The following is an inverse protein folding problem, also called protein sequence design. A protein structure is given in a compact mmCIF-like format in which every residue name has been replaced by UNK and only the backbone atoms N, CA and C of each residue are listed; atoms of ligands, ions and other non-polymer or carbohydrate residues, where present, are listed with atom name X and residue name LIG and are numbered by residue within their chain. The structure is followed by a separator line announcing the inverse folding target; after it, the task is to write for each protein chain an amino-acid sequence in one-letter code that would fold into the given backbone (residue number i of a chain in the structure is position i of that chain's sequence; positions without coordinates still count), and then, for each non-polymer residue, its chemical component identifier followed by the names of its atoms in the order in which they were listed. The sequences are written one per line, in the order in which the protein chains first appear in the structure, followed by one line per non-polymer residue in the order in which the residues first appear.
data_IF_119559114642
#
_entry.id   IF_119559114642
#
_cell.length_a   1.000
_cell.length_b   1.000
_cell.length_c   1.000
_cell.angle_alpha   90.00
_cell.angle_beta   90.00
_cell.angle_gamma   90.00
#
_symmetry.space_group_name_H-M   'P 1'
#
loop_
_entity.id
_entity.type
_entity.pdbx_description
1 polymer ?
#
# COMPACT_ATOMS: atom_id res chain seq x y z
N UNK A 1 -42.77 -40.39 -26.85
CA UNK A 1 -41.85 -40.74 -25.46
C UNK A 1 -40.86 -39.61 -25.02
N UNK A 2 -41.52 -38.48 -24.82
CA UNK A 2 -40.39 -36.72 -24.23
C UNK A 2 -39.72 -37.30 -23.70
N UNK A 3 -38.66 -37.76 -23.63
CA UNK A 3 -37.46 -37.70 -22.93
C UNK A 3 -37.28 -36.40 -21.67
N UNK A 4 -38.24 -36.35 -20.67
CA UNK A 4 -37.92 -35.09 -19.96
C UNK A 4 -36.37 -34.54 -19.44
N UNK A 5 -35.50 -34.16 -20.10
CA UNK A 5 -34.28 -33.60 -19.57
C UNK A 5 -34.48 -32.98 -18.04
N UNK A 6 -34.13 -33.87 -17.24
CA UNK A 6 -33.83 -33.88 -15.96
C UNK A 6 -32.99 -32.28 -16.01
N UNK A 7 -33.60 -31.33 -15.17
CA UNK A 7 -32.73 -30.15 -15.38
C UNK A 7 -32.03 -30.46 -13.85
N UNK A 8 -30.74 -30.63 -14.02
CA UNK A 8 -29.58 -30.95 -13.13
C UNK A 8 -29.62 -30.29 -12.53
N UNK A 9 -30.17 -30.23 -11.35
CA UNK A 9 -30.01 -29.16 -10.20
C UNK A 9 -28.71 -28.46 -9.91
N UNK A 10 -28.33 -27.09 -9.78
CA UNK A 10 -27.03 -26.68 -10.00
C UNK A 10 -26.45 -27.11 -8.17
N UNK A 11 -25.34 -27.07 -7.66
CA UNK A 11 -25.05 -27.53 -6.83
C UNK A 11 -25.11 -26.23 -5.93
N UNK A 12 -25.13 -25.10 -6.39
CA UNK A 12 -25.23 -23.75 -5.41
C UNK A 12 -27.02 -24.05 -4.63
N UNK A 13 -28.08 -24.06 -6.08
CA UNK A 13 -29.12 -24.33 -5.90
C UNK A 13 -29.43 -25.44 -4.63
N UNK A 14 -28.43 -26.76 -4.80
CA UNK A 14 -29.06 -27.40 -3.76
C UNK A 14 -28.74 -27.06 -2.55
N UNK A 15 -27.45 -26.35 -2.08
CA UNK A 15 -26.69 -26.21 -0.96
C UNK A 15 -27.63 -24.96 -0.58
N UNK A 16 -28.12 -24.69 -0.99
CA UNK A 16 -28.27 -23.05 -0.85
C UNK A 16 -27.76 -21.38 -0.38
N UNK A 17 -27.97 -20.38 -1.23
CA UNK A 17 -26.93 -19.28 -1.20
C UNK A 17 -26.54 -19.11 0.15
N UNK A 18 -26.71 -19.25 1.43
CA UNK A 18 -26.09 -19.12 2.88
C UNK A 18 -25.23 -20.00 2.70
N UNK A 19 -25.28 -21.11 2.93
CA UNK A 19 -24.35 -22.44 2.99
C UNK A 19 -23.11 -22.12 1.97
N UNK A 20 -23.59 -22.34 0.42
CA UNK A 20 -22.38 -21.60 -0.44
C UNK A 20 -21.45 -20.60 0.07
N UNK A 21 -22.29 -19.61 0.65
CA UNK A 21 -21.66 -18.53 0.62
C UNK A 21 -20.45 -18.97 1.89
N UNK A 22 -20.66 -19.46 3.11
CA UNK A 22 -20.00 -20.31 4.11
C UNK A 22 -18.78 -21.05 3.26
N UNK A 23 -18.96 -22.24 2.35
CA UNK A 23 -18.32 -22.70 1.51
C UNK A 23 -17.23 -21.89 0.74
N UNK A 24 -17.70 -21.24 0.33
CA UNK A 24 -16.78 -20.26 -0.75
C UNK A 24 -16.16 -19.65 0.28
N UNK A 25 -16.31 -18.68 1.42
CA UNK A 25 -15.19 -18.02 2.51
C UNK A 25 -14.71 -18.81 2.77
N UNK A 26 -14.46 -19.97 2.58
CA UNK A 26 -13.46 -20.81 3.42
C UNK A 26 -12.11 -21.24 2.23
N UNK A 27 -12.20 -20.60 0.79
CA UNK A 27 -11.47 -20.41 0.20
C UNK A 27 -10.37 -19.58 0.11
N UNK A 28 -9.47 -19.73 1.00
CA UNK A 28 -8.05 -19.11 1.54
C UNK A 28 -7.28 -18.95 0.55
N UNK A 29 -6.77 -19.53 -0.68
CA UNK A 29 -5.84 -19.66 -1.64
C UNK A 29 -6.73 -18.40 -2.73
N UNK A 30 -6.20 -17.98 -3.35
CA UNK A 30 -6.28 -17.17 -4.46
C UNK A 30 -6.60 -17.95 -5.49
N UNK A 31 -5.94 -18.60 -5.66
CA UNK A 31 -6.24 -20.27 -6.82
C UNK A 31 -7.08 -20.42 -6.95
N UNK A 32 -7.51 -21.25 -5.33
CA UNK A 32 -9.09 -22.12 -4.98
C UNK A 32 -10.13 -21.25 -5.74
N UNK A 33 -9.97 -19.78 -5.65
CA UNK A 33 -11.17 -19.07 -5.85
C UNK A 33 -11.38 -18.72 -7.11
N UNK A 34 -10.27 -19.03 -7.98
CA UNK A 34 -9.60 -18.46 -9.19
C UNK A 34 -10.32 -19.77 -9.84
N UNK A 35 -9.78 -21.37 -9.27
CA UNK A 35 -10.91 -22.93 -9.63
C UNK A 35 -12.32 -22.91 -9.26
N UNK A 36 -12.92 -22.12 -8.53
CA UNK A 36 -14.28 -22.63 -8.43
C UNK A 36 -14.73 -21.49 -9.62
N UNK A 37 -14.51 -20.78 -9.81
CA UNK A 37 -14.85 -19.67 -10.58
C UNK A 37 -14.92 -20.43 -12.40
N UNK A 38 -13.78 -21.29 -12.53
CA UNK A 38 -14.06 -22.42 -13.60
C UNK A 38 -14.84 -23.16 -13.72
N UNK A 39 -15.08 -23.83 -12.63
CA UNK A 39 -16.23 -24.95 -12.34
C UNK A 39 -17.43 -24.73 -13.50
N UNK A 40 -18.30 -23.88 -13.39
CA UNK A 40 -19.63 -23.14 -13.76
C UNK A 40 -19.58 -21.86 -14.12
N UNK A 41 -20.77 -21.50 -14.97
CA UNK A 41 -21.16 -20.16 -14.95
C UNK A 41 -21.67 -19.44 -13.82
N UNK A 42 -22.14 -19.92 -13.54
CA UNK A 42 -23.35 -20.13 -11.97
C UNK A 42 -22.34 -19.76 -10.64
N UNK A 43 -21.05 -20.62 -10.37
CA UNK A 43 -20.28 -20.52 -9.71
C UNK A 43 -19.74 -19.07 -9.73
N UNK A 44 -19.38 -19.07 -11.08
CA UNK A 44 -18.39 -17.75 -11.04
C UNK A 44 -18.74 -16.36 -10.81
N UNK A 45 -20.38 -16.37 -11.22
CA UNK A 45 -21.51 -15.25 -11.14
C UNK A 45 -21.79 -15.50 -9.93
N UNK A 46 -21.92 -16.26 -8.93
CA UNK A 46 -22.12 -16.51 -7.43
C UNK A 46 -20.67 -15.88 -6.71
N UNK A 47 -19.58 -16.23 -7.30
CA UNK A 47 -18.03 -15.82 -6.73
C UNK A 47 -17.98 -14.37 -6.69
N UNK A 48 -18.55 -13.67 -8.32
CA UNK A 48 -17.83 -12.08 -8.37
C UNK A 48 -19.39 -11.29 -7.64
N UNK A 49 -20.82 -11.89 -7.31
CA UNK A 49 -21.76 -10.77 -6.68
C UNK A 49 -21.46 -10.92 -5.37
N UNK A 50 -20.74 -12.28 -4.62
CA UNK A 50 -20.49 -12.21 -3.37
C UNK A 50 -19.00 -11.43 -3.19
N UNK A 51 -18.67 -10.86 -4.08
CA UNK A 51 -16.74 -10.49 -3.85
C UNK A 51 -16.16 -11.24 -3.02
N UNK A 52 -16.09 -12.45 -3.11
CA UNK A 52 -15.03 -13.27 -2.33
C UNK A 52 -13.49 -12.28 -2.52
N UNK A 53 -13.04 -12.63 -3.46
CA UNK A 53 -12.10 -11.85 -3.70
C UNK A 53 -11.27 -10.58 -3.06
N UNK A 54 -11.95 -9.97 -3.37
CA UNK A 54 -12.55 -8.70 -2.20
C UNK A 54 -12.20 -8.90 -0.52
N UNK A 55 -12.80 -9.78 0.13
CA UNK A 55 -12.93 -10.68 0.67
C UNK A 55 -11.60 -11.31 1.42
N UNK A 56 -11.55 -11.93 0.48
CA UNK A 56 -9.96 -12.13 0.75
C UNK A 56 -8.74 -11.49 0.79
N UNK A 57 -8.70 -10.47 0.23
CA UNK A 57 -7.42 -9.40 0.50
C UNK A 57 -7.77 -9.10 2.03
N UNK A 58 -9.04 -8.73 2.16
CA UNK A 58 -9.39 -7.80 3.57
C UNK A 58 -8.91 -8.60 4.93
N UNK A 59 -9.18 -10.25 4.52
CA UNK A 59 -8.72 -10.72 5.58
C UNK A 59 -7.06 -10.90 6.04
N UNK A 60 -6.52 -11.20 4.42
CA UNK A 60 -4.64 -10.52 4.65
C UNK A 60 -4.55 -9.38 5.47
N UNK A 61 -5.21 -8.40 4.87
CA UNK A 61 -4.53 -6.86 5.03
C UNK A 61 -5.60 -6.26 5.36
N UNK A 62 -5.70 -5.48 6.42
CA UNK A 62 -7.07 -5.12 6.69
C UNK A 62 -7.07 -3.44 6.08
N UNK A 63 -5.98 -3.10 5.92
CA UNK A 63 -6.05 -1.94 4.82
C UNK A 63 -6.16 -1.27 3.57
N UNK A 64 -6.56 -2.60 2.72
CA UNK A 64 -7.37 -2.81 1.98
C UNK A 64 -8.58 -2.54 1.97
N UNK A 65 -9.83 -1.92 3.21
CA UNK A 65 -10.54 -1.21 3.41
C UNK A 65 -10.33 0.25 3.15
N UNK A 66 -9.47 0.60 3.30
CA UNK A 66 -8.96 2.34 2.64
C UNK A 66 -9.55 2.52 1.38
N UNK A 67 -10.02 1.56 0.42
CA UNK A 67 -10.18 1.71 -1.50
C UNK A 67 -11.58 2.03 -1.66
N UNK A 68 -11.77 3.36 -1.93
CA UNK A 68 -13.62 3.91 -2.14
C UNK A 68 -13.66 2.88 -3.41
N UNK A 69 -13.12 2.79 -4.60
CA UNK A 69 -13.30 2.06 -5.57
C UNK A 69 -12.33 1.40 -5.90
N UNK A 70 -12.03 0.88 -7.56
CA UNK A 70 -11.24 0.19 -8.64
C UNK A 70 -11.97 0.77 -9.65
N UNK A 71 -10.64 1.22 -10.25
CA UNK A 71 -10.51 1.99 -11.98
C UNK A 71 -9.61 0.70 -12.28
N UNK A 72 -10.74 1.08 -13.73
CA UNK A 72 -9.31 0.30 -14.80
C UNK A 72 -9.14 0.96 -16.01
N UNK A 73 -7.92 1.63 -16.27
CA UNK A 73 -7.20 2.19 -17.72
C UNK A 73 -7.55 1.47 -19.03
N UNK A 74 -8.43 1.70 -19.63
CA UNK A 74 -8.51 0.87 -21.11
C UNK A 74 -7.85 1.53 -22.60
N UNK A 75 -7.64 1.59 -23.13
CA UNK A 75 -6.75 1.82 -24.52
C UNK A 75 -7.66 2.72 -25.33
N UNK A 76 -9.29 2.69 -24.90
CA UNK A 76 -10.11 3.39 -25.95
C UNK A 76 -9.97 5.35 -24.85
N UNK A 77 -10.01 5.98 -26.15
CA UNK A 77 -9.96 7.72 -25.46
C UNK A 77 -11.68 7.96 -26.21
N UNK A 78 -12.39 7.03 -25.36
CA UNK A 78 -14.22 7.34 -25.43
C UNK A 78 -14.01 8.15 -23.94
N UNK A 79 -14.58 9.56 -24.64
CA UNK A 79 -15.35 10.72 -24.01
C UNK A 79 -16.10 9.75 -22.94
N UNK A 80 -16.26 9.91 -21.54
CA UNK A 80 -17.30 9.41 -20.20
C UNK A 80 -18.97 10.34 -20.98
N UNK A 81 -19.45 9.39 -21.36
CA UNK A 81 -21.43 9.68 -21.51
C UNK A 81 -21.70 9.72 -20.02
N UNK A 82 -21.63 10.82 -19.75
CA UNK A 82 -22.60 11.12 -18.46
C UNK A 82 -23.70 10.75 -18.86
N UNK A 83 -24.91 10.11 -17.73
CA UNK A 83 -26.22 10.09 -17.56
C UNK A 83 -26.25 8.46 -18.22
N UNK A 84 -25.79 7.47 -17.25
CA UNK A 84 -27.08 6.41 -17.01
C UNK A 84 -26.81 5.91 -15.63
N UNK A 85 -28.33 6.07 -15.21
CA UNK A 85 -28.23 5.79 -13.55
C UNK A 85 -28.04 3.82 -13.63
N UNK A 86 -28.04 3.59 -11.82
CA UNK A 86 -27.33 2.05 -12.08
C UNK A 86 -28.43 1.19 -12.43
N UNK A 87 -27.71 0.81 -13.63
CA UNK A 87 -28.40 -0.87 -14.39
C UNK A 87 -27.64 -2.12 -13.83
N UNK A 88 -28.63 -2.91 -13.63
CA UNK A 88 -28.20 -3.76 -13.12
C UNK A 88 -26.86 -4.63 -13.85
N UNK A 89 -26.72 -4.06 -15.56
CA UNK A 89 -25.94 -4.08 -16.28
C UNK A 89 -24.07 -3.93 -16.33
N UNK A 90 -24.63 -2.56 -15.51
CA UNK A 90 -23.54 -1.67 -15.15
C UNK A 90 -23.00 -1.92 -13.96
N UNK A 91 -23.72 -2.98 -12.56
CA UNK A 91 -23.03 -3.31 -12.08
C UNK A 91 -22.77 -4.83 -11.96
N UNK A 92 -23.47 -5.14 -12.70
CA UNK A 92 -22.29 -6.59 -13.12
C UNK A 92 -21.17 -6.73 -13.48
N UNK A 93 -21.03 -5.59 -14.25
CA UNK A 93 -19.36 -5.22 -15.38
C UNK A 93 -18.68 -4.51 -13.98
N UNK A 94 -19.08 -3.54 -13.29
CA UNK A 94 -18.20 -2.97 -12.36
C UNK A 94 -17.70 -4.37 -11.36
N UNK A 95 -18.43 -5.24 -10.77
CA UNK A 95 -18.38 -6.33 -10.06
C UNK A 95 -17.58 -7.54 -10.60
N UNK A 96 -17.64 -7.69 -11.94
CA UNK A 96 -16.70 -8.64 -12.31
C UNK A 96 -15.02 -7.86 -12.55
N UNK A 97 -15.59 -6.62 -12.87
CA UNK A 97 -14.14 -5.78 -12.93
C UNK A 97 -13.29 -5.65 -11.44
N UNK A 98 -14.10 -5.75 -10.45
CA UNK A 98 -13.85 -5.16 -8.85
C UNK A 98 -12.76 -6.95 -8.80
N UNK A 99 -13.51 -7.57 -8.90
CA UNK A 99 -13.25 -8.88 -8.62
C UNK A 99 -11.84 -9.49 -9.17
N UNK A 100 -11.60 -8.83 -10.53
CA UNK A 100 -10.67 -9.45 -11.27
C UNK A 100 -9.19 -8.61 -10.59
N UNK A 101 -9.31 -6.99 -9.91
CA UNK A 101 -8.16 -6.74 -9.67
C UNK A 101 -8.43 -7.05 -8.42
N UNK A 102 -9.22 -7.31 -7.09
CA UNK A 102 -8.51 -8.05 -6.23
C UNK A 102 -8.17 -9.21 -6.75
N UNK A 103 -8.36 -10.39 -7.54
CA UNK A 103 -7.90 -11.33 -7.55
C UNK A 103 -6.41 -11.48 -7.74
N UNK A 104 -5.78 -10.15 -8.47
CA UNK A 104 -4.58 -9.93 -8.89
C UNK A 104 -4.12 -9.21 -7.82
N UNK A 105 -4.53 -8.32 -6.72
CA UNK A 105 -3.89 -8.32 -5.56
C UNK A 105 -3.54 -9.32 -4.79
N UNK A 106 -5.12 -9.79 -4.33
CA UNK A 106 -5.06 -11.35 -3.57
C UNK A 106 -3.41 -11.85 -3.81
N UNK A 107 -3.29 -12.23 -5.26
CA UNK A 107 -2.31 -12.67 -5.87
C UNK A 107 -0.82 -12.30 -5.24
N UNK A 108 -0.88 -10.81 -5.17
CA UNK A 108 0.22 -10.22 -5.41
C UNK A 108 0.69 -10.44 -3.47
N UNK A 109 -0.41 -10.30 -2.14
CA UNK A 109 -0.39 -10.17 -0.88
C UNK A 109 0.03 -11.14 -0.72
N UNK A 110 -0.21 -12.82 -1.68
CA UNK A 110 -0.17 -14.32 -1.10
C UNK A 110 0.80 -14.80 -1.68
N UNK A 111 1.34 -14.44 -2.67
CA UNK A 111 2.31 -14.24 -3.43
C UNK A 111 3.50 -14.73 -2.71
N UNK A 112 4.65 -15.92 -2.68
CA UNK A 112 5.77 -16.25 -1.55
C UNK A 112 6.79 -15.10 -1.85
N UNK A 113 7.12 -14.49 -0.96
CA UNK A 113 8.37 -13.63 -1.10
C UNK A 113 9.34 -14.41 -1.42
N UNK A 114 10.21 -14.21 -2.96
CA UNK A 114 10.67 -14.93 -3.03
C UNK A 114 12.54 -14.48 -2.36
N UNK A 115 12.14 -13.38 -2.81
CA UNK A 115 13.51 -12.88 -1.67
C UNK A 115 12.97 -11.30 -0.73
N UNK A 116 13.50 -10.71 0.04
CA UNK A 116 12.81 -9.62 0.94
C UNK A 116 13.76 -8.74 0.65
N UNK A 117 12.81 -7.83 -0.19
CA UNK A 117 14.40 -6.68 -1.09
C UNK A 117 13.86 -5.53 -0.33
N UNK A 118 14.89 -4.49 -0.27
CA UNK A 118 15.18 -3.23 0.08
C UNK A 118 13.66 -2.62 -0.91
N UNK A 119 12.76 -1.58 -0.46
CA UNK A 119 11.49 -1.28 -1.01
C UNK A 119 11.61 0.20 -1.29
N UNK A 120 12.69 0.75 -0.66
CA UNK A 120 12.74 2.12 -1.29
C UNK A 120 13.39 2.14 -2.41
N UNK A 121 12.75 3.17 -2.91
CA UNK A 121 13.22 3.65 -4.47
C UNK A 121 13.97 5.47 -4.22
N UNK A 122 13.56 5.90 -3.51
CA UNK A 122 13.94 7.51 -3.59
C UNK A 122 13.59 7.72 -1.82
N UNK A 123 14.34 9.00 -1.65
CA UNK A 123 14.43 9.79 -0.91
C UNK A 123 13.16 11.05 -0.81
N UNK A 124 12.16 11.22 -0.17
CA UNK A 124 11.12 12.27 -0.29
C UNK A 124 11.72 13.79 1.10
N UNK A 125 12.94 13.42 1.77
CA UNK A 125 13.04 14.60 2.88
C UNK A 125 13.32 14.16 4.12
N UNK A 126 14.51 15.35 5.04
CA UNK A 126 14.48 14.49 6.13
C UNK A 126 13.96 15.94 6.55
N UNK A 127 13.43 15.60 8.38
CA UNK A 127 12.81 17.22 8.73
C UNK A 127 14.15 18.18 9.00
N UNK A 128 15.07 17.96 9.61
CA UNK A 128 15.86 18.81 9.26
C UNK A 128 17.68 18.35 8.64
N UNK A 129 18.62 19.26 7.85
CA UNK A 129 19.77 18.40 8.32
C UNK A 129 21.00 19.55 8.50
N UNK A 130 22.49 19.01 9.19
CA UNK A 130 22.67 19.74 9.96
C UNK A 130 24.09 20.39 8.66
N UNK A 131 24.36 19.94 7.72
CA UNK A 131 25.68 20.22 7.05
C UNK A 131 25.40 19.41 5.89
N UNK A 132 24.63 20.12 4.93
CA UNK A 132 23.69 20.25 3.41
C UNK A 132 24.75 20.98 2.52
N UNK A 133 25.07 20.07 1.21
CA UNK A 133 24.03 18.34 0.98
C UNK A 133 24.94 17.23 1.80
N UNK A 134 26.12 17.67 2.27
CA UNK A 134 26.79 16.88 3.00
C UNK A 134 26.90 15.46 3.52
N UNK A 135 25.68 15.87 4.46
CA UNK A 135 25.30 15.18 5.77
C UNK A 135 23.25 14.84 5.43
N UNK A 136 23.19 14.48 3.62
CA UNK A 136 21.90 14.43 3.29
C UNK A 136 21.11 13.09 3.83
N UNK A 137 19.80 13.13 3.55
CA UNK A 137 19.29 11.60 3.36
C UNK A 137 19.77 10.59 2.67
N UNK A 138 20.08 10.95 1.98
CA UNK A 138 20.78 10.63 0.07
C UNK A 138 21.76 9.44 0.84
N UNK A 139 22.88 9.83 1.50
CA UNK A 139 23.39 8.64 2.24
C UNK A 139 23.06 7.20 2.99
N UNK A 140 21.56 7.60 3.50
CA UNK A 140 21.25 6.65 3.75
C UNK A 140 21.03 5.29 3.19
N UNK A 141 20.70 5.55 1.85
CA UNK A 141 20.27 4.52 0.64
C UNK A 141 21.35 3.27 0.48
N UNK A 142 22.65 3.64 0.49
CA UNK A 142 23.83 2.83 0.68
C UNK A 142 24.02 2.48 1.96
N UNK A 143 24.78 0.38 2.21
CA UNK A 143 24.97 0.27 3.67
C UNK A 143 26.01 0.28 3.29
N UNK A 144 26.80 1.68 3.09
CA UNK A 144 28.14 1.76 3.47
C UNK A 144 28.08 3.58 4.58
N UNK A 145 29.05 3.06 5.71
CA UNK A 145 29.22 4.27 6.21
C UNK A 145 30.11 5.05 6.03
N UNK A 146 30.98 4.56 5.28
CA UNK A 146 32.03 5.54 4.02
C UNK A 146 32.56 5.34 2.79
N UNK A 147 32.29 6.71 2.20
CA UNK A 147 32.83 6.39 0.83
C UNK A 147 33.95 7.33 0.58
N UNK A 148 35.16 6.61 -0.62
CA UNK A 148 36.28 7.14 -0.60
C UNK A 148 37.37 7.67 0.68
N UNK A 149 37.20 7.00 1.65
CA UNK A 149 37.38 8.14 3.18
C UNK A 149 36.72 8.46 4.11
N UNK A 150 35.67 9.31 3.13
CA UNK A 150 34.79 10.59 3.93
C UNK A 150 33.52 9.66 4.63
N UNK A 151 32.72 10.02 5.68
CA UNK A 151 32.06 9.74 6.41
C UNK A 151 30.26 9.68 5.49
N UNK A 152 29.94 8.86 5.28
CA UNK A 152 28.53 9.05 4.49
C UNK A 152 27.62 8.78 6.08
N UNK A 153 26.72 9.46 5.58
CA UNK A 153 25.34 9.38 6.82
C UNK A 153 24.64 10.65 6.75
N UNK A 154 23.14 10.39 7.37
CA UNK A 154 22.60 11.80 7.18
C UNK A 154 22.92 12.68 8.85
N UNK A 155 22.60 13.37 8.96
CA UNK A 155 22.91 14.18 10.16
C UNK A 155 21.27 15.14 10.48
N UNK A 156 21.20 15.50 11.87
CA UNK A 156 20.27 16.20 11.69
C UNK A 156 20.22 17.38 12.16
N UNK A 157 19.39 18.33 12.39
CA UNK A 157 20.22 19.94 12.77
C UNK A 157 20.04 19.59 14.44
N UNK A 158 21.00 20.01 14.71
CA UNK A 158 21.18 20.02 16.22
C UNK A 158 20.09 20.93 16.99
N UNK A 159 19.30 20.16 18.33
CA UNK A 159 18.75 20.67 19.54
C UNK A 159 19.05 20.84 21.28
N UNK A 160 18.19 21.93 21.19
CA UNK A 160 18.74 21.62 23.08
C UNK A 160 17.76 20.97 23.65
N UNK A 161 16.51 20.26 23.25
CA UNK A 161 15.94 19.68 23.85
C UNK A 161 15.90 18.22 23.37
N UNK A 162 16.02 17.57 24.53
CA UNK A 162 16.76 15.98 23.69
C UNK A 162 14.70 15.72 23.60
N UNK A 163 13.94 15.85 23.84
CA UNK A 163 12.61 15.17 23.72
C UNK A 163 12.19 15.71 21.36
N UNK A 164 12.70 16.38 21.13
CA UNK A 164 12.68 17.15 19.60
C UNK A 164 12.77 15.61 18.65
N UNK A 165 11.88 15.26 18.06
CA UNK A 165 12.15 13.73 17.34
C UNK A 165 12.69 14.67 15.92
N UNK A 166 12.82 13.44 15.00
CA UNK A 166 13.40 13.62 13.65
C UNK A 166 13.01 12.76 12.84
N UNK A 167 12.40 12.80 11.68
CA UNK A 167 11.83 11.87 10.99
C UNK A 167 12.34 12.02 9.48
N UNK A 168 12.80 10.66 8.38
CA UNK A 168 13.08 10.40 7.58
C UNK A 168 11.81 10.06 6.54
N UNK A 169 11.65 10.54 5.31
CA UNK A 169 10.63 10.52 4.38
C UNK A 169 11.38 9.68 3.20
N UNK A 170 10.82 8.57 3.02
CA UNK A 170 11.30 7.69 1.63
C UNK A 170 9.87 7.34 0.73
N UNK A 171 10.14 6.97 -0.62
CA UNK A 171 9.03 6.58 -1.46
C UNK A 171 9.58 5.45 -1.48
N UNK A 172 8.32 4.42 -2.14
CA UNK A 172 9.09 3.09 -2.58
C UNK A 172 8.94 2.48 -3.42
N UNK A 173 9.47 1.59 -4.08
CA UNK A 173 9.38 1.14 -5.39
C UNK A 173 7.91 0.71 -6.34
N UNK A 174 6.83 0.49 -5.34
CA UNK A 174 5.62 0.44 -5.54
C UNK A 174 4.38 1.37 -4.67
N UNK A 175 3.17 1.85 -5.35
CA UNK A 175 2.32 2.50 -4.84
C UNK A 175 1.58 1.66 -3.65
N UNK A 176 1.66 0.35 -3.74
CA UNK A 176 1.19 -0.84 -3.08
C UNK A 176 2.75 -1.70 -2.85
N UNK A 177 3.02 -1.56 -0.94
CA UNK A 177 3.62 -2.59 -0.99
C UNK A 177 3.53 -2.94 0.59
N UNK A 178 3.64 -4.56 0.40
CA UNK A 178 3.52 -5.37 1.81
C UNK A 178 4.41 -5.26 2.19
N UNK A 179 4.80 -4.47 3.48
CA UNK A 179 5.87 -4.46 4.47
C UNK A 179 6.16 -4.99 5.66
N UNK A 180 7.24 -5.63 5.91
CA UNK A 180 7.31 -6.55 7.10
C UNK A 180 8.66 -6.36 8.29
N UNK A 181 9.09 -5.48 8.20
CA UNK A 181 10.26 -5.31 9.01
C UNK A 181 10.85 -3.96 7.97
N UNK A 182 11.63 -2.98 8.92
CA UNK A 182 12.50 -1.71 8.96
C UNK A 182 13.91 -1.93 9.45
N UNK A 183 14.93 -1.93 8.91
CA UNK A 183 15.75 -1.78 9.82
C UNK A 183 16.71 -0.78 8.80
N UNK A 184 17.53 -0.29 10.75
CA UNK A 184 18.30 1.31 10.45
C UNK A 184 19.49 0.96 11.56
N UNK A 185 20.76 1.68 10.75
CA UNK A 185 21.75 1.82 11.53
C UNK A 185 22.24 3.44 12.06
N UNK A 186 22.23 3.28 13.28
CA UNK A 186 22.73 4.89 13.71
C UNK A 186 24.52 4.84 13.25
N UNK A 187 24.75 6.13 13.23
CA UNK A 187 25.48 6.74 12.93
C UNK A 187 26.78 6.72 13.84
N UNK A 188 27.86 6.15 13.99
CA UNK A 188 29.03 5.84 14.85
C UNK A 188 30.11 7.05 14.22
N UNK A 189 29.97 8.25 14.88
CA UNK A 189 31.25 9.39 14.56
C UNK A 189 32.46 8.95 15.02
N UNK A 190 33.24 8.23 14.20
CA UNK A 190 34.49 7.95 14.27
C UNK A 190 35.66 8.91 14.17
N UNK A 191 35.38 9.80 13.55
CA UNK A 191 35.92 11.18 13.68
C UNK A 191 36.04 11.99 14.44
N UNK A 192 35.26 11.63 15.43
CA UNK A 192 35.38 12.23 16.95
C UNK A 192 35.47 11.86 17.90
N UNK A 193 36.38 12.36 19.52
CA UNK A 193 36.95 11.98 20.43
C UNK A 193 35.63 10.91 20.89
N UNK A 194 36.04 9.68 21.30
CA UNK A 194 35.31 8.43 21.77
C UNK A 194 34.44 7.95 20.91
N UNK A 195 34.76 8.41 19.45
CA UNK A 195 33.32 7.60 19.03
C UNK A 195 32.13 7.78 19.08
N UNK A 196 31.93 8.97 19.67
CA UNK A 196 30.14 9.24 19.61
C UNK A 196 29.19 8.40 18.94
N UNK A 197 27.90 7.57 19.56
CA UNK A 197 26.88 7.56 18.73
C UNK A 197 25.46 8.15 18.74
N UNK A 198 25.10 8.57 17.63
CA UNK A 198 24.13 9.41 17.49
C UNK A 198 23.06 8.72 17.24
N UNK A 199 22.43 7.97 18.54
CA UNK A 199 21.48 7.57 19.01
C UNK A 199 20.31 8.21 18.97
N UNK A 200 18.99 7.69 18.43
CA UNK A 200 17.96 7.99 19.08
C UNK A 200 17.64 6.99 20.00
N UNK A 201 16.39 6.88 21.10
CA UNK A 201 15.91 6.01 22.11
C UNK A 201 15.11 4.93 21.48
N UNK A 202 14.04 5.69 20.52
CA UNK A 202 12.92 4.82 20.21
C UNK A 202 12.96 5.09 18.49
N UNK A 203 11.94 4.36 18.03
CA UNK A 203 12.03 4.58 16.70
C UNK A 203 10.08 4.27 16.02
N UNK A 204 9.68 4.88 15.67
CA UNK A 204 8.37 4.77 15.03
C UNK A 204 8.23 4.78 13.48
N UNK A 205 7.15 4.10 13.19
CA UNK A 205 7.37 3.98 11.12
C UNK A 205 5.94 4.47 11.36
N UNK A 206 5.66 5.28 10.10
CA UNK A 206 4.14 5.89 9.77
C UNK A 206 4.09 5.48 7.94
N UNK A 207 3.12 4.51 7.81
CA UNK A 207 3.09 4.73 6.37
C UNK A 207 1.69 5.17 5.78
N UNK A 208 1.90 5.51 4.42
CA UNK A 208 0.72 6.44 3.87
C UNK A 208 0.86 6.52 2.23
N UNK A 209 0.30 7.42 1.85
CA UNK A 209 0.13 8.59 0.61
C UNK A 209 -0.09 9.74 0.75
N UNK A 210 0.69 10.56 0.05
CA UNK A 210 0.75 11.68 -0.38
C UNK A 210 -0.70 12.37 -0.97
N UNK A 211 -0.78 13.60 -0.29
CA UNK A 211 -2.29 14.14 -0.44
C UNK A 211 -2.62 15.08 -2.33
N UNK A 212 -1.09 15.32 -2.76
CA UNK A 212 -1.16 15.28 -4.23
C UNK A 212 -0.23 14.09 -4.58
N UNK A 213 0.09 14.13 -6.17
CA UNK A 213 0.93 13.22 -6.88
C UNK A 213 2.23 13.76 -6.95
N UNK A 214 3.20 12.93 -6.33
CA UNK A 214 4.62 13.27 -5.87
C UNK A 214 5.25 13.50 -7.86
N UNK A 215 5.80 14.10 -7.98
CA UNK A 215 5.96 14.54 -9.71
C UNK A 215 7.63 14.11 -8.86
N UNK A 216 8.32 13.34 -9.85
CA UNK A 216 9.69 12.94 -9.65
C UNK A 216 10.66 14.20 -9.57
N UNK A 217 10.35 15.02 -10.44
CA UNK A 217 10.95 17.03 -9.90
C UNK A 217 10.92 17.47 -8.43
N UNK A 218 9.69 16.87 -7.74
CA UNK A 218 9.80 17.27 -6.60
C UNK A 218 10.53 16.61 -5.12
N UNK A 219 11.22 15.40 -5.51
CA UNK A 219 11.60 14.58 -4.41
C UNK A 219 13.32 14.97 -4.69
N UNK A 220 13.71 14.88 -3.14
CA UNK A 220 15.12 16.05 -2.94
C UNK A 220 16.58 15.78 -4.10
N UNK A 221 16.39 17.11 -4.27
CA UNK A 221 17.10 17.93 -4.96
C UNK A 221 18.38 19.00 -3.73
N UNK A 222 19.00 19.51 -4.11
CA UNK A 222 19.93 20.56 -3.79
C UNK A 222 18.72 21.87 -3.11
N UNK A 223 18.17 21.78 -3.80
CA UNK A 223 17.61 22.96 -3.81
C UNK A 223 15.90 22.73 -3.17
N UNK A 224 15.43 21.63 -2.99
CA UNK A 224 13.88 21.25 -2.40
C UNK A 224 13.67 20.40 -1.12
N UNK A 225 15.04 20.45 -0.59
CA UNK A 225 15.58 19.47 0.76
C UNK A 225 13.96 19.90 1.97
N UNK A 226 13.21 19.18 2.44
CA UNK A 226 12.39 19.76 3.53
C UNK A 226 11.27 20.67 3.04
N UNK A 227 11.27 20.19 1.81
CA UNK A 227 9.60 21.33 1.42
C UNK A 227 8.57 20.10 1.15
N UNK A 228 8.69 19.18 1.12
CA UNK A 228 8.00 18.13 1.22
C UNK A 228 7.26 17.34 2.42
N UNK A 229 8.57 17.69 3.70
CA UNK A 229 8.43 16.90 4.90
C UNK A 229 7.65 17.27 5.53
N UNK A 230 6.30 18.28 5.34
CA UNK A 230 4.97 18.56 6.25
C UNK A 230 4.00 17.23 6.05
N UNK A 231 3.41 17.21 7.69
CA UNK A 231 2.43 15.96 8.13
C UNK A 231 1.43 16.44 7.33
N UNK A 232 0.91 17.40 6.91
CA UNK A 232 -0.10 17.95 6.21
C UNK A 232 -0.16 17.23 4.49
N UNK A 233 0.93 17.29 4.40
CA UNK A 233 1.14 16.84 2.38
C UNK A 233 1.11 15.19 2.30
N UNK A 234 0.67 14.52 3.56
CA UNK A 234 0.31 12.79 3.52
C UNK A 234 -1.03 12.63 4.37
N UNK A 235 -1.77 11.60 4.16
CA UNK A 235 -2.80 10.25 4.95
C UNK A 235 -1.98 9.02 5.15
N UNK A 236 -1.54 9.55 7.02
CA UNK A 236 -0.96 8.53 7.18
C UNK A 236 -1.98 6.98 7.55
N UNK A 237 -1.85 5.98 6.72
CA UNK A 237 -3.34 4.89 7.17
C UNK A 237 -2.63 4.01 8.11
N UNK A 238 -1.08 3.94 8.28
CA UNK A 238 -1.17 2.94 9.77
C UNK A 238 0.71 3.73 10.25
N UNK A 239 0.47 3.72 11.86
CA UNK A 239 1.23 3.93 12.74
C UNK A 239 2.35 2.62 13.39
N UNK A 240 3.36 2.62 13.46
CA UNK A 240 3.45 1.15 14.37
C UNK A 240 3.50 1.52 16.14
N UNK A 241 3.90 0.62 16.49
CA UNK A 241 3.95 0.55 18.02
C UNK A 241 6.01 1.50 18.12
N UNK A 242 6.32 2.04 18.92
CA UNK A 242 7.56 2.56 19.63
C UNK A 242 8.31 1.51 19.64
N UNK A 243 9.55 1.57 18.76
CA UNK A 243 10.42 0.35 19.00
C UNK A 243 11.82 0.81 19.93
N UNK A 244 12.48 0.03 21.07
CA UNK A 244 13.86 0.78 21.59
C UNK A 244 15.04 0.49 20.36
N UNK A 245 15.68 1.71 20.34
CA UNK A 245 16.76 1.53 19.77
C UNK A 245 18.12 1.47 20.71
N UNK A 246 18.62 0.75 20.07
CA UNK A 246 20.45 0.20 20.64
C UNK A 246 21.08 2.00 20.37
N UNK A 247 22.00 1.52 21.63
CA UNK A 247 23.18 3.01 21.49
C UNK A 247 24.09 2.71 20.66
N UNK A 248 24.05 1.47 19.23
CA UNK A 248 25.03 0.56 18.61
C UNK A 248 25.31 1.26 17.09
N UNK A 249 26.09 0.97 16.56
CA UNK A 249 26.23 1.02 14.82
C UNK A 249 26.29 -0.03 14.66
N UNK A 250 25.55 -0.48 14.34
CA UNK A 250 24.70 -1.77 13.93
C UNK A 250 23.39 -1.64 13.01
N UNK A 251 23.50 -2.08 11.92
CA UNK A 251 22.26 -2.74 11.49
C UNK A 251 21.04 -3.55 12.24
N UNK A 252 19.98 -2.52 12.61
CA UNK A 252 19.49 -2.79 13.92
C UNK A 252 17.71 -3.52 13.07
N UNK A 253 17.41 -4.42 13.52
CA UNK A 253 16.06 -5.24 12.93
C UNK A 253 14.65 -4.81 13.75
N UNK A 254 13.96 -3.85 12.91
CA UNK A 254 12.46 -3.53 13.64
C UNK A 254 11.24 -4.21 13.09
N UNK A 255 10.78 -5.22 13.34
CA UNK A 255 10.04 -6.01 12.91
C UNK A 255 8.17 -5.65 13.26
N UNK A 256 7.60 -5.78 12.05
CA UNK A 256 6.19 -4.82 12.21
C UNK A 256 5.84 -6.11 13.41
N UNK A 257 4.38 -5.68 13.76
CA UNK A 257 3.96 -6.87 14.67
C UNK A 257 2.78 -8.23 13.33
N UNK A 258 2.65 -7.62 12.09
CA UNK A 258 2.22 -8.22 11.41
C UNK A 258 2.85 -7.44 10.17
N UNK A 259 2.63 -8.17 9.20
CA UNK A 259 3.11 -7.41 7.37
C UNK A 259 1.94 -6.38 6.88
N UNK A 260 2.29 -5.26 6.71
CA UNK A 260 1.31 -3.93 6.69
C UNK A 260 1.42 -3.75 4.96
N UNK A 261 0.36 -3.29 4.79
CA UNK A 261 -0.22 -2.65 3.02
C UNK A 261 -0.02 -1.47 3.31
N UNK A 262 1.48 -0.95 2.68
CA UNK A 262 1.73 0.86 2.85
C UNK A 262 1.15 0.68 1.37
N UNK A 263 -0.14 1.52 1.26
CA UNK A 263 -1.00 2.52 0.51
C UNK A 263 -0.23 3.55 -0.35
N UNK A 264 0.46 4.20 -0.92
CA UNK A 264 0.46 5.16 -1.60
C UNK A 264 1.91 4.89 -1.74
N UNK A 265 2.80 4.12 -1.00
CA UNK A 265 4.56 3.82 -1.15
C UNK A 265 4.94 4.95 -0.56
N UNK A 266 4.20 6.19 0.72
CA UNK A 266 5.48 6.55 1.86
C UNK A 266 5.24 6.08 2.95
N UNK A 267 6.69 6.12 3.32
CA UNK A 267 6.92 5.08 4.66
C UNK A 267 7.94 6.85 5.18
N UNK A 268 7.37 7.15 6.58
CA UNK A 268 8.29 8.17 7.20
C UNK A 268 8.74 7.27 8.52
N UNK A 269 9.65 7.61 9.27
CA UNK A 269 10.56 6.88 10.04
C UNK A 269 10.71 7.82 11.28
N UNK A 270 10.23 7.95 11.90
CA UNK A 270 10.54 8.41 13.36
C UNK A 270 11.19 8.32 14.24
N UNK A 271 12.36 9.17 14.50
CA UNK A 271 13.17 8.58 15.55
C UNK A 271 13.38 9.95 16.58
N UNK A 272 12.75 9.01 17.74
CA UNK A 272 12.59 9.70 19.13
C UNK A 272 13.71 9.47 19.92
N UNK A 273 13.38 10.93 20.74
CA UNK A 273 14.49 10.84 21.73
C UNK A 273 16.25 11.21 21.79
N UNK A 274 16.67 12.32 21.30
CA UNK A 274 18.09 12.12 21.46
C UNK A 274 18.63 11.98 22.58
N UNK A 275 20.38 10.99 22.13
CA UNK A 275 20.96 10.52 23.46
C UNK A 275 22.10 11.67 23.13
N UNK A 276 22.74 11.41 22.28
CA UNK A 276 24.42 12.12 22.22
C UNK A 276 24.54 14.22 22.10
N UNK A 277 24.66 14.01 22.74
CA UNK A 277 25.43 15.83 22.18
C UNK A 277 26.72 15.51 21.66
N UNK A 278 26.51 17.03 20.69
CA UNK A 278 28.21 17.25 19.85
C UNK A 278 28.65 18.37 20.97
N UNK A 279 30.29 17.95 20.53
CA UNK A 279 30.73 18.46 21.89
C UNK A 279 30.75 20.42 21.84
N UNK A 280 31.40 20.46 20.10
CA UNK A 280 31.38 21.72 19.39
C UNK A 280 30.03 22.44 20.62
N UNK A 281 29.12 22.69 20.32
CA UNK A 281 28.16 23.61 20.54
C UNK A 281 27.10 22.94 21.75
N UNK A 282 27.20 21.76 22.17
CA UNK A 282 26.41 21.11 23.15
C UNK A 282 25.22 20.90 22.65
N UNK A 283 24.49 20.72 21.87
CA UNK A 283 23.26 20.22 21.11
C UNK A 283 23.36 18.78 21.10
N UNK A 284 22.42 18.48 20.59
CA UNK A 284 21.38 17.05 20.98
C UNK A 284 21.43 17.06 19.10
N UNK A 285 22.27 15.53 18.59
CA UNK A 285 21.82 15.12 17.37
C UNK A 285 22.03 13.65 17.07
N UNK A 286 21.04 13.29 16.15
CA UNK A 286 20.75 11.74 15.34
C UNK A 286 21.63 12.18 14.10
N UNK A 287 22.13 10.59 13.84
CA UNK A 287 22.18 10.74 12.83
C UNK A 287 22.24 8.74 12.01
N UNK A 288 22.45 9.03 10.83
CA UNK A 288 21.56 7.52 10.28
C UNK A 288 22.68 7.60 9.03
N UNK A 289 23.28 6.10 9.10
CA UNK A 289 24.35 5.65 8.19
C UNK A 289 23.43 5.29 7.42
N UNK A 290 22.06 4.31 7.64
CA UNK A 290 21.46 3.29 6.56
C UNK A 290 20.56 2.98 7.30
N UNK A 291 18.99 2.97 6.25
CA UNK A 291 17.76 2.45 5.98
C UNK A 291 17.51 1.61 5.45
N UNK A 292 16.85 0.39 5.47
CA UNK A 292 16.05 -0.51 4.76
C UNK A 292 14.55 -0.82 4.93
N UNK A 293 13.83 -0.38 4.09
CA UNK A 293 12.19 -0.97 3.94
C UNK A 293 12.20 -2.51 4.11
N UNK A 294 12.16 -3.11 4.12
CA UNK A 294 11.97 -4.86 3.63
C UNK A 294 10.35 -5.45 3.96
N UNK A 295 10.45 -5.73 2.37
CA UNK A 295 8.70 -6.11 1.57
C UNK A 295 8.69 -6.41 0.51
N UNK A 296 7.32 -6.71 -0.01
CA UNK A 296 7.90 -7.10 -1.35
C UNK A 296 6.48 -6.00 -2.02
N UNK A 297 7.00 -4.97 -2.74
CA UNK A 297 6.06 -4.46 -3.72
C UNK A 297 5.04 -5.39 -4.52
N UNK A 298 3.47 -4.95 -4.42
CA UNK A 298 2.60 -5.37 -5.15
C UNK A 298 2.57 -5.33 -6.55
N UNK A 299 2.64 -5.82 -7.40
CA UNK A 299 2.20 -6.12 -8.78
C UNK A 299 2.51 -4.24 -9.56
N UNK A 300 3.28 -3.72 -10.24
CA UNK A 300 3.33 -2.24 -10.20
C UNK A 300 2.60 -2.10 -11.45
N UNK A 301 1.37 -3.02 -11.85
CA UNK A 301 0.27 -2.52 -12.54
C UNK A 301 -0.98 -2.07 -11.95
N UNK A 302 -0.81 -1.88 -10.55
CA UNK A 302 -1.75 -1.63 -9.71
C UNK A 302 -0.86 0.01 -8.62
N UNK A 303 -1.46 1.52 -9.35
CA UNK A 303 -1.46 2.70 -8.26
C UNK A 303 -2.69 2.75 -7.56
N UNK A 304 -2.14 4.13 -7.06
CA UNK A 304 -3.26 4.83 -5.81
C UNK A 304 -3.25 6.18 -5.90
N UNK A 305 -4.50 6.40 -6.86
CA UNK A 305 -4.94 7.91 -6.60
C UNK A 305 -5.56 8.65 -5.47
N UNK A 306 -5.02 9.51 -4.58
CA UNK A 306 -6.04 9.95 -3.77
C UNK A 306 -7.32 10.29 -3.84
N UNK A 307 -8.23 10.51 -3.27
CA UNK A 307 -9.91 10.89 -3.65
C UNK A 307 -10.35 11.12 -2.31
N UNK A 308 -10.31 12.19 -2.19
CA UNK A 308 -10.69 13.01 -0.95
C UNK A 308 -9.76 12.04 0.60
N UNK A 309 -11.02 11.11 1.37
CA UNK A 309 -9.97 11.00 2.58
C UNK A 309 -9.83 9.67 2.19
N UNK A 310 -10.27 9.17 0.90
CA UNK A 310 -10.28 8.13 0.18
C UNK A 310 -8.80 7.79 -0.36
N UNK A 311 -8.83 6.44 -1.22
CA UNK A 311 -8.33 5.72 -2.23
C UNK A 311 -8.72 5.33 -3.45
N UNK A 312 -8.31 5.52 -4.70
CA UNK A 312 -8.84 4.87 -5.50
C UNK A 312 -7.52 3.75 -6.25
N UNK A 313 -8.02 2.69 -6.52
CA UNK A 313 -7.00 1.30 -6.87
C UNK A 313 -7.26 1.46 -8.40
N UNK A 314 -6.05 1.83 -9.15
CA UNK A 314 -5.78 1.79 -10.50
C UNK A 314 -5.55 1.00 -11.40
N UNK A 315 -5.87 -0.10 -11.87
CA UNK A 315 -5.66 -1.26 -12.75
C UNK A 315 -5.16 -0.85 -14.26
N UNK A 316 -3.98 -1.49 -14.86
CA UNK A 316 -3.02 -0.93 -16.02
C UNK A 316 -2.80 -2.16 -16.77
N UNK A 317 -3.31 -3.29 -17.19
CA UNK A 317 -3.23 -4.16 -17.91
C UNK A 317 -2.56 -3.93 -18.99
N UNK A 318 -1.24 -2.91 -18.98
CA UNK A 318 -0.38 -3.06 -19.77
C UNK A 318 0.60 -2.19 -19.09
N UNK A 319 1.29 -2.80 -18.89
CA UNK A 319 2.73 -1.90 -17.55
C UNK A 319 3.55 -1.14 -18.82
N UNK A 320 3.20 -0.61 -19.88
CA UNK A 320 4.08 0.28 -20.52
C UNK A 320 3.42 1.23 -20.28
N UNK A 321 2.15 1.87 -19.59
CA UNK A 321 1.48 2.96 -19.13
C UNK A 321 1.67 3.45 -18.01
N UNK A 322 1.84 2.48 -17.02
CA UNK A 322 2.44 3.49 -16.06
C UNK A 322 3.42 4.62 -16.14
N UNK A 323 3.05 5.34 -15.11
CA UNK A 323 3.80 6.43 -14.55
C UNK A 323 5.12 6.73 -14.36
N UNK A 324 5.59 5.28 -13.72
CA UNK A 324 6.81 5.33 -13.10
C UNK A 324 7.95 5.19 -13.87
N UNK A 325 9.11 5.57 -14.46
CA UNK A 325 10.05 5.78 -14.77
C UNK A 325 10.80 3.81 -14.75
N UNK A 326 10.94 3.84 -15.49
CA UNK A 326 11.50 2.33 -15.49
C UNK A 326 13.14 2.90 -15.03
N UNK A 327 13.74 2.54 -13.99
CA UNK A 327 15.27 2.52 -13.93
C UNK A 327 15.56 0.74 -14.36
N UNK A 328 16.08 0.84 -15.56
CA UNK A 328 16.56 -0.34 -16.50
C UNK A 328 18.01 -1.14 -15.61
N UNK A 329 16.78 -2.20 -15.16
CA UNK A 329 18.26 -2.99 -14.89
C UNK A 329 17.38 -4.40 -15.70
N UNK A 330 18.69 -4.68 -16.27
CA UNK A 330 18.19 -5.89 -17.68
C UNK A 330 18.01 -7.14 -17.02
N UNK A 331 16.85 -7.65 -17.37
CA UNK A 331 16.67 -9.30 -16.59
C UNK A 331 15.52 -9.83 -17.18
N UNK A 332 14.85 -10.33 -18.56
CA UNK A 332 14.05 -11.02 -18.94
C UNK A 332 13.47 -11.80 -17.89
N UNK A 333 12.16 -11.23 -17.10
CA UNK A 333 11.37 -11.85 -16.28
C UNK A 333 10.28 -12.13 -16.75
N UNK A 334 10.09 -13.64 -17.85
CA UNK A 334 8.83 -14.43 -17.86
C UNK A 334 7.78 -13.68 -18.11
N UNK A 335 7.16 -13.21 -18.96
CA UNK A 335 6.02 -12.70 -19.43
C UNK A 335 4.57 -13.69 -19.34
N UNK A 336 4.06 -13.20 -18.06
CA UNK A 336 3.19 -14.48 -17.59
C UNK A 336 1.98 -14.54 -18.29
N UNK A 337 1.81 -15.93 -18.26
CA UNK A 337 0.87 -16.52 -19.10
C UNK A 337 -0.72 -16.46 -19.24
N UNK A 338 -0.20 -15.04 -18.10
CA UNK A 338 -2.42 -14.52 -17.88
C UNK A 338 -3.04 -13.52 -18.93
N UNK A 339 -2.06 -12.65 -19.81
CA UNK A 339 -2.98 -12.37 -20.43
C UNK A 339 -3.66 -13.19 -21.49
N UNK A 340 -3.17 -13.99 -22.00
CA UNK A 340 -3.75 -15.06 -22.82
C UNK A 340 -5.88 -15.61 -22.06
N UNK A 341 -5.36 -15.41 -20.88
CA UNK A 341 -6.66 -15.95 -20.07
C UNK A 341 -7.89 -14.43 -20.37
N UNK A 342 -7.29 -13.65 -19.64
CA UNK A 342 -7.66 -12.51 -19.46
C UNK A 342 -8.58 -11.57 -20.25
N UNK A 343 -7.98 -11.98 -21.82
CA UNK A 343 -8.63 -11.42 -22.88
C UNK A 343 -10.04 -12.12 -23.53
N UNK A 344 -9.85 -13.33 -23.27
CA UNK A 344 -11.51 -14.55 -23.28
C UNK A 344 -12.34 -14.22 -22.25
N UNK A 345 -12.24 -13.52 -21.06
CA UNK A 345 -13.46 -13.11 -19.98
C UNK A 345 -13.74 -12.38 -20.16
N UNK A 346 -14.36 -11.01 -21.37
CA UNK A 346 -15.38 -10.22 -21.62
C UNK A 346 -15.90 -10.64 -22.35
N UNK A 347 -16.21 -12.02 -22.76
CA UNK A 347 -17.08 -12.06 -24.00
C UNK A 347 -18.22 -12.91 -23.46
N UNK A 348 -19.49 -12.97 -22.24
CA UNK A 348 -20.36 -13.99 -22.12
C UNK A 348 -21.53 -13.05 -20.90
N UNK A 349 -22.69 -12.94 -21.41
CA UNK A 349 -23.54 -12.86 -20.89
C UNK A 349 -24.49 -12.61 -19.41
N UNK A 350 -25.14 -11.80 -19.10
CA UNK A 350 -26.47 -11.90 -18.50
C UNK A 350 -27.40 -12.54 -18.01
N UNK A 351 -27.55 -12.64 -16.62
CA UNK A 351 -28.88 -13.08 -15.94
C UNK A 351 -28.66 -12.41 -14.49
N UNK A 352 -29.88 -12.75 -14.10
CA UNK A 352 -30.81 -11.70 -12.94
C UNK A 352 -29.58 -11.55 -11.57
N UNK A 353 -29.64 -10.73 -10.85
CA UNK A 353 -28.67 -10.20 -9.79
C UNK A 353 -30.13 -10.39 -8.39
N UNK A 354 -29.48 -11.40 -7.79
CA UNK A 354 -29.89 -11.49 -5.55
C UNK A 354 -28.98 -10.84 -5.08
N UNK A 355 -29.19 -9.48 -4.45
CA UNK A 355 -28.73 -8.67 -3.94
C UNK A 355 -28.75 -8.97 -2.28
N UNK A 356 -28.00 -8.02 -1.95
CA UNK A 356 -27.64 -7.86 -0.66
C UNK A 356 -27.46 -9.19 0.50
N UNK A 357 -25.84 -8.66 0.29
CA UNK A 357 -25.34 -9.61 1.74
C UNK A 357 -25.04 -8.26 2.79
N UNK A 358 -25.30 -8.94 4.08
CA UNK A 358 -26.00 -7.73 5.16
C UNK A 358 -24.75 -7.52 5.72
N UNK A 359 -24.56 -6.82 6.37
CA UNK A 359 -23.01 -5.88 7.08
C UNK A 359 -22.95 -7.37 8.30
N UNK A 360 -23.89 -7.97 8.69
CA UNK A 360 -23.97 -8.76 10.03
C UNK A 360 -22.89 -10.11 9.53
N UNK A 361 -22.43 -10.03 8.53
CA UNK A 361 -21.54 -11.48 7.92
C UNK A 361 -20.13 -11.13 8.28
N UNK A 362 -20.04 -9.70 7.28
CA UNK A 362 -18.70 -8.91 7.87
C UNK A 362 -18.51 -8.49 8.90
N UNK A 363 -19.65 -8.16 9.87
CA UNK A 363 -18.85 -8.17 11.62
C UNK A 363 -18.48 -9.27 12.19
N UNK A 364 -19.00 -10.61 12.09
CA UNK A 364 -18.90 -11.88 12.45
C UNK A 364 -17.54 -12.34 11.83
N UNK A 365 -17.00 -11.75 10.37
CA UNK A 365 -15.26 -12.18 9.85
C UNK A 365 -14.67 -11.38 10.41
N UNK A 366 -14.92 -10.29 10.95
CA UNK A 366 -13.94 -9.17 11.52
C UNK A 366 -13.58 -8.63 12.48
N UNK A 367 -14.64 -9.33 14.09
CA UNK A 367 -14.32 -9.12 15.07
C UNK A 367 -14.79 -7.48 15.69
N UNK A 368 -15.50 -6.71 15.14
CA UNK A 368 -15.81 -5.31 15.40
C UNK A 368 -16.88 -4.99 14.51
N UNK A 369 -17.97 -3.52 15.15
CA UNK A 369 -18.85 -3.26 13.62
C UNK A 369 -17.81 -2.32 13.32
N UNK A 370 -17.28 -2.54 12.11
CA UNK A 370 -17.42 -1.61 10.99
C UNK A 370 -18.16 -0.63 10.33
N UNK A 371 -17.92 0.36 11.33
CA UNK A 371 -18.97 1.91 11.50
C UNK A 371 -18.85 2.05 9.87
N UNK A 372 -19.56 2.19 8.64
CA UNK A 372 -19.85 2.45 7.70
C UNK A 372 -20.57 3.64 8.05
N UNK A 373 -20.30 5.29 8.37
CA UNK A 373 -20.80 6.65 8.37
C UNK A 373 -21.37 6.66 7.59
N UNK A 374 -22.82 6.23 7.15
CA UNK A 374 -23.61 7.19 6.03
C UNK A 374 -23.31 8.03 5.96
N UNK A 375 -22.98 8.44 4.22
CA UNK A 375 -23.44 9.73 3.38
C UNK A 375 -24.64 10.78 4.12
N UNK A 376 -25.05 11.36 4.61
CA UNK A 376 -25.66 12.45 5.59
C UNK A 376 -26.46 13.02 4.53
N UNK A 377 -27.16 13.21 4.14
CA UNK A 377 -27.93 13.73 2.64
C UNK A 377 -27.65 15.72 3.51
N UNK A 378 -27.15 16.20 2.84
CA UNK A 378 -27.32 17.55 3.11
C UNK A 378 -28.47 18.08 2.27
N UNK A 379 -29.70 18.31 3.50
CA UNK A 379 -30.61 19.07 2.99
C UNK A 379 -30.49 20.44 3.32
N UNK A 380 -30.54 20.80 1.62
CA UNK A 380 -30.80 22.49 1.84
C UNK A 380 -31.67 23.33 2.97
N UNK A 381 -31.57 23.91 3.51
CA UNK A 381 -32.48 25.17 4.46
C UNK A 381 -32.18 26.55 3.94
N UNK A 382 -33.06 26.84 3.03
CA UNK A 382 -32.58 28.30 2.37
C UNK A 382 -33.14 28.82 3.88
N UNK A 383 -32.48 30.36 4.02
CA UNK A 383 -32.44 30.83 4.96
C UNK A 383 -33.24 32.31 3.92
N UNK A 384 -34.99 32.68 4.35
CA UNK A 384 -35.98 33.58 4.69
C UNK A 384 -35.43 34.41 5.70
N UNK A 385 -34.72 35.77 5.19
CA UNK A 385 -35.15 36.71 6.05
C UNK A 385 -35.20 37.08 7.37
N UNK A 386 -34.68 37.86 8.36
CA UNK A 386 -34.60 39.43 8.94
C UNK A 386 -33.25 39.64 9.99
#
# INVERSE_FOLDING_TARGET
MEEVAESSTDFLDFLGPDTSATVFTMLHDPADLARASAVSRSWRTFVIANQFSKMQCLRVCPEVSTFARVEVSSSSGGKDHDVAGPSARAEDERLSRDHMVYMHLAHGLLAPCSDARNCITRCIGASSTDNFPEETIENTLEPIDRVEMRPSYWSSGGQRDPAAPEWLIYRLQADLCLVDEVKVQPFKAFFQYGDPIYSAKCIRFKMGYPTSPLEPETLVCDENEGQLIDDSNYVWTYTSPEFPMLQENVLQSFKLPHPVLCIGGVVKVELLGRVQKQAMDGLYYICVSHVQIVGNPVSQELEVAPHGKRVVMNYYPDPRRCSVARSDSSGDVGRSKWHGFASRFWHSGRARGIGGLNQGLLSRLFGAPLQFRGEDDVSDEEGELL
#
